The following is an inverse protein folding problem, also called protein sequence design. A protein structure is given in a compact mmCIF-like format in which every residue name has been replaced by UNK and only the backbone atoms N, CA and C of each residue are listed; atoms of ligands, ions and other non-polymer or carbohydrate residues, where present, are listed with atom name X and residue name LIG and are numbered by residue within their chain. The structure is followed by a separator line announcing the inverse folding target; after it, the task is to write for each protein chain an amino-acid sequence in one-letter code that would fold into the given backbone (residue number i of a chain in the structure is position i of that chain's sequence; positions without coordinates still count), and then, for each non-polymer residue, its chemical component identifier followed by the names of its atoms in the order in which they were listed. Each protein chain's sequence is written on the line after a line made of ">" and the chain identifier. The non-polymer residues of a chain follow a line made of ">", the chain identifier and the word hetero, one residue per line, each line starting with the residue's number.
data_IF_944623345176
#
_entry.id   IF_944623345176
#
_cell.length_a   1.000
_cell.length_b   1.000
_cell.length_c   1.000
_cell.angle_alpha   90.00
_cell.angle_beta   90.00
_cell.angle_gamma   90.00
#
_symmetry.space_group_name_H-M   'P 1'
#
loop_
_entity.id
_entity.type
_entity.pdbx_description
1 polymer ?
#
# COMPACT_ATOMS: atom_id res chain seq x y z
N UNK A 1 1.81 11.25 -5.99
CA UNK A 1 2.18 11.16 -4.43
C UNK A 1 3.51 11.70 -4.11
N UNK A 2 3.37 12.81 -2.61
CA UNK A 2 4.80 12.63 -1.85
C UNK A 2 5.94 11.79 -1.73
N UNK A 3 7.14 12.18 -1.75
CA UNK A 3 8.16 10.82 -2.05
C UNK A 3 8.23 10.88 -0.21
N UNK A 4 7.95 11.52 0.71
CA UNK A 4 8.26 10.79 2.09
C UNK A 4 7.43 9.46 2.09
N UNK A 5 6.28 9.72 1.55
CA UNK A 5 5.56 8.47 1.56
C UNK A 5 5.73 7.41 1.13
N UNK A 6 6.67 7.52 -0.32
CA UNK A 6 7.31 6.13 -0.72
C UNK A 6 8.37 5.71 0.41
N UNK A 7 8.94 6.40 0.86
CA UNK A 7 9.95 6.21 2.02
C UNK A 7 9.66 5.70 2.92
N UNK A 8 8.34 6.66 3.26
CA UNK A 8 7.61 5.58 4.80
C UNK A 8 7.69 4.22 4.61
N UNK A 9 6.68 3.65 3.35
CA UNK A 9 6.53 2.73 2.98
C UNK A 9 7.67 1.59 2.96
N UNK A 10 8.81 2.22 1.70
CA UNK A 10 9.95 1.11 1.61
C UNK A 10 10.40 0.99 3.38
N UNK A 11 10.51 1.55 4.19
CA UNK A 11 11.28 1.96 5.77
C UNK A 11 10.59 1.16 6.27
N UNK A 12 9.19 0.68 6.54
CA UNK A 12 8.01 -0.13 6.87
C UNK A 12 8.31 -1.71 6.58
N UNK A 13 8.41 -1.58 4.67
CA UNK A 13 9.35 -3.22 4.61
C UNK A 13 10.40 -3.44 4.80
N UNK A 14 10.99 -2.54 5.32
CA UNK A 14 12.63 -3.03 5.75
C UNK A 14 13.07 -3.59 7.09
N UNK A 15 11.79 -2.62 7.88
CA UNK A 15 11.84 -2.80 9.35
C UNK A 15 11.10 -4.37 9.44
N UNK A 16 10.61 -4.80 8.64
CA UNK A 16 9.85 -5.82 9.28
C UNK A 16 10.09 -7.28 8.13
N UNK A 17 10.87 -7.23 7.68
CA UNK A 17 11.86 -7.53 6.86
C UNK A 17 12.44 -8.84 7.76
N UNK A 18 12.20 -10.25 7.36
CA UNK A 18 11.99 -10.87 6.92
C UNK A 18 9.91 -11.17 6.08
N UNK A 19 9.59 -10.61 7.15
CA UNK A 19 8.14 -10.87 7.26
C UNK A 19 7.10 -9.66 6.26
N UNK A 20 6.27 -9.96 5.94
CA UNK A 20 5.42 -8.50 4.78
C UNK A 20 5.07 -7.80 5.70
N UNK A 21 5.21 -6.77 6.05
CA UNK A 21 4.21 -5.48 6.02
C UNK A 21 3.08 -5.16 5.43
N UNK A 22 2.67 -4.03 6.05
CA UNK A 22 1.22 -3.72 5.27
C UNK A 22 0.44 -2.42 5.94
N UNK A 23 -0.39 -1.80 5.36
CA UNK A 23 -1.13 -0.63 5.36
C UNK A 23 -2.13 0.15 4.89
N UNK A 24 -2.46 1.28 5.21
CA UNK A 24 -3.16 1.56 3.96
C UNK A 24 -2.69 3.08 3.77
N UNK A 25 -2.78 3.82 2.50
CA UNK A 25 -3.00 4.90 2.21
C UNK A 25 -4.19 5.76 1.91
N UNK A 26 -3.92 6.99 2.76
CA UNK A 26 -5.20 7.69 3.22
C UNK A 26 -4.83 8.74 2.04
N UNK A 27 -6.50 9.34 1.72
CA UNK A 27 -6.13 10.76 0.47
C UNK A 27 -7.48 10.96 0.45
N UNK A 28 -7.31 11.01 -0.99
CA UNK A 28 -8.43 11.94 -1.81
C UNK A 28 -8.36 11.10 -3.20
N UNK A 29 -9.56 11.10 -3.52
CA UNK A 29 -9.95 10.94 -4.74
C UNK A 29 -10.30 12.03 -5.57
N UNK A 30 -9.22 12.78 -6.56
CA UNK A 30 -9.42 13.39 -7.20
C UNK A 30 -10.20 13.99 -8.48
N UNK A 31 -11.11 14.44 -8.94
CA UNK A 31 -12.29 14.21 -10.25
C UNK A 31 -11.52 13.96 -11.43
N UNK A 32 -10.35 13.62 -12.18
CA UNK A 32 -9.90 13.63 -12.92
C UNK A 32 -9.49 11.83 -12.63
N UNK A 33 -9.95 11.31 -11.62
CA UNK A 33 -9.72 9.73 -11.50
C UNK A 33 -8.35 8.96 -11.02
N UNK A 34 -7.84 10.26 -10.29
CA UNK A 34 -6.43 10.05 -10.26
C UNK A 34 -6.18 10.16 -8.66
N UNK A 35 -5.63 9.75 -7.51
CA UNK A 35 -5.58 8.96 -6.13
C UNK A 35 -4.33 10.08 -5.50
N UNK A 36 -4.70 10.67 -4.75
CA UNK A 36 -3.90 11.81 -3.75
C UNK A 36 -3.50 11.19 -2.61
N UNK A 37 -2.22 10.84 -2.07
CA UNK A 37 -1.77 9.71 -1.29
C UNK A 37 -1.52 11.16 -0.37
N UNK A 38 -2.08 11.00 0.93
CA UNK A 38 -1.38 12.89 2.05
C UNK A 38 -1.30 11.60 3.42
N UNK A 39 -1.30 10.83 3.48
CA UNK A 39 -0.38 9.88 4.52
C UNK A 39 -0.82 8.97 4.24
N UNK A 40 0.10 8.09 4.92
CA UNK A 40 0.74 6.47 5.36
C UNK A 40 0.23 5.49 6.56
N UNK A 41 -0.49 4.96 6.52
CA UNK A 41 -1.47 4.53 7.95
C UNK A 41 -0.72 3.01 8.30
N UNK A 42 0.22 2.67 8.63
CA UNK A 42 0.77 1.48 9.01
C UNK A 42 0.02 0.43 9.69
N UNK A 43 0.26 -0.58 9.31
CA UNK A 43 -0.88 -1.64 10.24
C UNK A 43 -0.03 -2.93 10.83
N UNK A 44 0.13 -3.35 11.54
CA UNK A 44 0.81 -4.52 12.12
C UNK A 44 0.04 -5.92 11.17
N UNK A 45 1.23 -6.58 10.64
CA UNK A 45 0.37 -8.08 10.10
C UNK A 45 0.50 -8.81 11.13
N UNK A 46 -1.10 -9.19 10.34
CA UNK A 46 -2.17 -10.07 12.16
C UNK A 46 -1.93 -11.97 11.97
N UNK A 47 -1.23 -12.02 10.54
CA UNK A 47 -1.04 -13.09 9.87
C UNK A 47 0.30 -14.04 11.10
N UNK A 48 -0.34 -15.30 11.21
CA UNK A 48 0.76 -16.60 11.95
C UNK A 48 2.31 -16.31 11.44
N UNK A 49 3.24 -16.20 12.31
CA UNK A 49 4.59 -15.94 12.11
C UNK A 49 5.46 -16.84 10.89
N UNK A 50 4.23 -18.06 10.33
CA UNK A 50 4.81 -18.62 9.86
C UNK A 50 4.12 -18.30 8.20
N UNK A 51 3.12 -17.22 7.96
CA UNK A 51 2.47 -16.81 7.10
C UNK A 51 3.23 -15.90 6.48
N UNK A 52 3.37 -14.76 7.41
CA UNK A 52 3.97 -13.74 7.45
C UNK A 52 4.98 -13.35 5.96
N UNK A 53 5.62 -14.29 5.89
CA UNK A 53 7.16 -14.37 5.07
C UNK A 53 6.19 -13.82 3.34
N UNK A 54 5.30 -14.23 3.00
CA UNK A 54 4.72 -14.58 1.95
C UNK A 54 3.23 -13.73 2.25
N UNK A 55 2.57 -13.46 2.96
CA UNK A 55 1.30 -12.73 3.09
C UNK A 55 1.29 -12.07 4.06
N UNK A 56 0.09 -11.29 4.20
CA UNK A 56 -0.16 -10.17 5.31
C UNK A 56 -1.60 -10.60 5.35
N UNK A 57 -1.96 -9.71 6.44
CA UNK A 57 -3.63 -10.13 6.59
C UNK A 57 -3.95 -8.40 7.68
N UNK A 58 -4.89 -7.53 7.21
CA UNK A 58 -5.47 -6.72 8.23
C UNK A 58 -6.40 -7.44 9.01
N UNK A 59 -6.78 -7.34 9.76
CA UNK A 59 -7.85 -7.38 10.47
C UNK A 59 -9.16 -6.45 10.60
N UNK A 60 -10.27 -6.69 10.58
CA UNK A 60 -11.28 -5.71 10.61
C UNK A 60 -11.58 -4.69 11.21
N UNK A 61 -11.25 -4.66 12.25
CA UNK A 61 -11.21 -4.09 13.19
C UNK A 61 -9.79 -2.90 13.29
N UNK A 62 -8.65 -3.33 12.60
CA UNK A 62 -7.73 -2.69 12.06
C UNK A 62 -8.48 -1.39 10.75
N UNK A 63 -8.41 -2.10 9.72
CA UNK A 63 -9.40 -1.62 9.00
C UNK A 63 -10.58 -0.37 9.27
N UNK A 64 -11.38 -0.73 10.27
CA UNK A 64 -12.44 -0.05 11.15
C UNK A 64 -11.41 1.32 11.26
N UNK A 65 -10.36 1.13 12.52
CA UNK A 65 -9.52 2.49 13.51
C UNK A 65 -9.21 3.42 11.55
N UNK A 66 -8.52 2.44 10.83
CA UNK A 66 -8.03 3.44 9.74
C UNK A 66 -9.11 4.40 8.61
N UNK A 67 -10.12 3.94 8.81
CA UNK A 67 -11.03 4.53 8.21
C UNK A 67 -11.99 5.53 9.04
N UNK A 68 -11.77 5.32 10.36
CA UNK A 68 -12.20 6.50 11.50
C UNK A 68 -10.94 7.34 11.44
N UNK A 69 -9.82 7.15 11.63
CA UNK A 69 -8.83 7.87 11.50
C UNK A 69 -9.01 8.58 10.32
N UNK A 70 -9.13 8.30 8.96
CA UNK A 70 -9.09 8.99 7.63
C UNK A 70 -10.34 10.11 7.94
N UNK A 71 -11.74 9.24 8.42
CA UNK A 71 -12.47 10.64 8.29
C UNK A 71 -12.45 11.49 9.50
N UNK A 72 -11.54 11.28 10.42
CA UNK A 72 -11.73 12.77 11.35
C UNK A 72 -10.97 13.70 10.60
N UNK A 73 -9.73 13.06 9.80
CA UNK A 73 -8.69 14.33 9.02
C UNK A 73 -9.40 14.83 7.78
N UNK A 74 -10.48 14.23 7.37
CA UNK A 74 -11.30 14.83 6.07
C UNK A 74 -10.93 13.76 4.70
N UNK A 75 -10.02 12.66 4.98
CA UNK A 75 -9.59 11.55 4.30
C UNK A 75 -10.57 10.35 3.98
N UNK A 76 -9.86 9.52 2.86
CA UNK A 76 -10.40 8.80 2.04
C UNK A 76 -9.72 7.23 2.11
N UNK A 77 -9.52 6.28 2.51
CA UNK A 77 -9.15 5.79 2.21
C UNK A 77 -8.91 4.83 0.15
N UNK A 78 -7.81 5.48 -0.23
CA UNK A 78 -7.65 5.16 -1.34
C UNK A 78 -6.93 4.13 -1.58
N UNK A 79 -5.78 3.42 -0.68
CA UNK A 79 -5.51 2.37 -1.00
C UNK A 79 -4.77 1.74 -0.22
N UNK A 80 -3.84 0.34 -0.59
CA UNK A 80 -3.28 -0.60 0.64
C UNK A 80 -1.90 -0.60 -0.08
N UNK A 81 -0.62 -0.65 0.89
CA UNK A 81 0.27 -1.45 0.65
C UNK A 81 1.07 -2.40 1.23
N UNK A 82 1.78 -3.31 1.14
CA UNK A 82 2.43 -4.24 1.58
C UNK A 82 3.62 -4.42 0.82
N UNK A 83 4.69 -5.30 1.84
CA UNK A 83 5.75 -5.53 0.84
C UNK A 83 5.81 -7.11 0.49
N UNK A 84 7.29 -7.22 -0.37
CA UNK A 84 7.30 -8.77 -0.92
C UNK A 84 8.82 -9.28 -0.58
N UNK A 85 9.19 -9.67 0.88
CA UNK A 85 10.14 -9.92 1.19
C UNK A 85 10.80 -10.83 0.00
N UNK A 86 12.05 -9.99 -0.50
CA UNK A 86 12.96 -11.50 -1.26
C UNK A 86 12.24 -11.80 -3.07
N UNK A 87 11.37 -11.20 -3.35
CA UNK A 87 9.64 -11.30 -4.32
C UNK A 87 10.03 -9.51 -5.23
N UNK A 88 9.58 -10.05 -6.26
CA UNK A 88 9.14 -8.97 -7.48
C UNK A 88 8.38 -8.09 -6.72
N UNK A 89 7.88 -6.65 -7.20
CA UNK A 89 6.97 -5.71 -6.97
C UNK A 89 5.83 -5.40 -7.29
N UNK A 90 5.60 -7.36 -7.54
CA UNK A 90 4.01 -7.24 -8.51
C UNK A 90 3.37 -8.20 -7.26
N UNK A 91 1.87 -8.14 -7.67
CA UNK A 91 1.10 -8.75 -7.01
C UNK A 91 0.76 -10.04 -7.26
N UNK A 92 0.32 -10.74 -6.13
CA UNK A 92 1.06 -12.33 -5.82
C UNK A 92 -0.73 -12.90 -6.38
N UNK A 93 -0.95 -13.90 -6.71
CA UNK A 93 -1.90 -14.47 -7.14
C UNK A 93 -3.29 -14.63 -5.81
N UNK A 94 -2.57 -14.70 -4.70
CA UNK A 94 -3.49 -14.40 -3.24
C UNK A 94 -3.89 -13.08 -2.93
N UNK A 95 -2.71 -12.09 -3.74
CA UNK A 95 -3.47 -10.63 -3.60
C UNK A 95 -4.49 -10.48 -4.83
N UNK A 96 -4.17 -11.21 -5.79
CA UNK A 96 -5.54 -10.87 -6.89
C UNK A 96 -6.46 -11.26 -6.17
N UNK A 97 -6.50 -12.40 -5.71
CA UNK A 97 -7.69 -13.06 -4.52
C UNK A 97 -8.49 -12.21 -3.75
N UNK A 98 -8.38 -11.64 -3.04
CA UNK A 98 -8.17 -10.61 -1.77
C UNK A 98 -8.33 -8.73 -2.29
N UNK A 99 -7.76 -8.29 -3.53
CA UNK A 99 -7.74 -7.23 -3.45
C UNK A 99 -9.82 -6.64 -4.39
N UNK A 100 -9.54 -5.44 -3.80
CA UNK A 100 -10.83 -4.51 -4.42
C UNK A 100 -11.23 -3.62 -5.73
N UNK A 101 -11.60 -3.82 -6.28
CA UNK A 101 -11.33 -2.58 -7.98
C UNK A 101 -11.58 -1.01 -6.97
N UNK A 102 -11.27 -0.14 -7.42
CA UNK A 102 -11.31 1.19 -6.76
C UNK A 102 -10.20 1.76 -6.06
N UNK A 103 -9.04 0.58 -5.55
CA UNK A 103 -8.23 0.96 -4.70
C UNK A 103 -6.91 1.02 -5.28
N UNK A 104 -5.95 1.22 -5.08
CA UNK A 104 -4.52 1.44 -5.35
C UNK A 104 -4.07 0.14 -4.04
N UNK A 105 -2.97 -0.28 -5.37
CA UNK A 105 -2.19 -1.50 -4.14
C UNK A 105 -0.99 -1.60 -4.69
N UNK A 106 -0.15 -1.01 -3.81
CA UNK A 106 1.42 -0.87 -3.74
C UNK A 106 1.99 -1.61 -3.02
N UNK A 107 3.34 -2.43 -3.90
CA UNK A 107 4.00 -3.53 -3.37
C UNK A 107 5.46 -3.04 -3.68
N UNK A 108 5.61 -2.96 -2.14
CA UNK A 108 7.53 -3.19 -2.23
C UNK A 108 7.82 -4.01 -2.23
N UNK A 109 9.08 -4.25 -2.92
CA UNK A 109 10.02 -5.53 -2.96
C UNK A 109 11.21 -5.07 -1.96
N UNK A 110 11.57 -6.16 -1.39
CA UNK A 110 12.13 -5.78 -0.30
C UNK A 110 13.36 -7.43 -0.37
N UNK A 111 14.48 -6.90 -1.25
CA UNK A 111 15.59 -7.94 -1.53
C UNK A 111 16.91 -8.08 -0.08
N UNK A 112 16.72 -8.88 0.56
CA UNK A 112 18.17 -8.78 1.45
C UNK A 112 17.71 -7.87 2.66
N UNK A 113 16.58 -7.39 3.03
CA UNK A 113 16.48 -6.22 4.18
C UNK A 113 16.54 -5.02 3.29
N UNK A 114 16.74 -4.55 2.45
CA UNK A 114 16.59 -3.38 1.18
C UNK A 114 15.89 -3.37 0.38
N UNK A 115 14.68 -2.63 0.30
CA UNK A 115 13.77 -2.00 -0.30
C UNK A 115 14.45 -1.69 -1.88
N UNK A 116 14.23 -2.46 -2.81
CA UNK A 116 14.80 -2.20 -4.05
C UNK A 116 13.74 -1.76 -4.93
N UNK A 117 12.28 -1.72 -5.09
CA UNK A 117 11.48 -1.43 -5.98
C UNK A 117 9.91 -1.24 -5.30
N UNK A 118 9.20 -0.48 -5.90
CA UNK A 118 8.03 0.04 -4.96
C UNK A 118 7.35 0.35 -6.53
N UNK A 119 6.21 -0.17 -6.64
CA UNK A 119 4.83 -0.14 -8.06
C UNK A 119 3.99 -0.04 -7.23
N UNK A 120 2.53 0.27 -8.31
CA UNK A 120 1.49 0.53 -7.88
C UNK A 120 0.78 -0.57 -8.51
N UNK A 121 -0.86 -0.77 -8.42
CA UNK A 121 -1.40 -1.55 -9.04
C UNK A 121 -3.01 -1.26 -8.99
N UNK A 122 -3.58 -1.49 -10.01
CA UNK A 122 -5.12 -1.33 -10.13
C UNK A 122 -5.81 -2.42 -10.44
N UNK A 123 -7.05 -3.28 -9.65
CA UNK A 123 -7.33 -4.31 -10.58
C UNK A 123 -8.31 -3.74 -11.61
N UNK A 124 -8.66 -4.33 -12.43
CA UNK A 124 -9.73 -4.52 -13.40
C UNK A 124 -11.17 -4.24 -12.61
N UNK A 125 -12.14 -3.60 -12.88
CA UNK A 125 -13.39 -3.89 -12.21
C UNK A 125 -13.94 -5.25 -12.46
N UNK A 126 -13.93 -5.59 -13.57
CA UNK A 126 -14.36 -7.09 -13.30
C UNK A 126 -13.30 -8.37 -12.54
N UNK A 127 -12.57 -8.11 -12.11
CA UNK A 127 -11.42 -8.61 -10.83
C UNK A 127 -10.65 -10.08 -11.73
N UNK A 128 -10.00 -9.61 -13.25
CA UNK A 128 -9.60 -10.48 -13.92
C UNK A 128 -8.24 -10.42 -13.80
N UNK A 129 -7.76 -9.24 -12.94
CA UNK A 129 -6.18 -9.09 -13.10
C UNK A 129 -6.10 -7.07 -12.47
N UNK A 130 -4.69 -7.23 -12.69
CA UNK A 130 -4.13 -6.13 -12.07
C UNK A 130 -3.43 -5.47 -13.51
N UNK A 131 -3.74 -4.33 -13.10
CA UNK A 131 -2.70 -3.20 -14.42
C UNK A 131 -1.68 -2.37 -13.64
N UNK A 132 -0.94 -1.98 -13.91
CA UNK A 132 0.35 -1.41 -13.11
C UNK A 132 -0.32 -0.16 -13.48
N UNK A 133 -0.13 0.75 -12.36
CA UNK A 133 -0.70 2.29 -12.64
C UNK A 133 0.27 3.19 -12.39
N UNK A 134 0.39 4.05 -13.11
CA UNK A 134 2.08 5.30 -12.92
C UNK A 134 1.84 6.05 -11.68
N UNK A 135 3.03 6.10 -11.05
CA UNK A 135 2.93 6.89 -9.84
C UNK A 135 3.85 8.10 -10.14
N UNK A 136 3.04 8.78 -9.69
CA UNK A 136 3.61 10.57 -9.83
C UNK A 136 4.32 11.18 -8.87
N UNK A 137 5.39 11.15 -8.41
CA UNK A 137 6.22 11.66 -7.28
C UNK A 137 6.25 12.66 -7.02
N UNK A 138 6.20 13.40 -6.14
CA UNK A 138 6.78 14.93 -6.24
C UNK A 138 7.25 15.58 -4.95
N UNK A 139 8.30 16.42 -4.75
CA UNK A 139 9.34 16.71 -3.61
C UNK A 139 8.30 17.42 -2.95
N UNK A 140 8.72 17.74 -1.85
CA UNK A 140 8.00 18.29 -0.57
C UNK A 140 7.13 19.74 -1.09
N UNK A 141 8.64 20.35 -1.44
CA UNK A 141 7.86 21.76 -2.34
C UNK A 141 6.89 21.48 -3.10
N UNK A 142 6.71 20.63 -4.10
CA UNK A 142 6.12 20.53 -4.79
C UNK A 142 4.43 19.80 -4.24
N UNK A 143 4.45 19.14 -3.43
CA UNK A 143 3.17 19.26 -2.97
C UNK A 143 2.63 19.61 -1.95
N UNK A 144 3.22 20.81 -1.69
CA UNK A 144 2.06 21.70 -0.83
C UNK A 144 0.85 22.66 -1.89
N UNK A 145 -0.28 22.64 -1.18
CA UNK A 145 -1.75 22.89 -2.13
C UNK A 145 -0.93 24.45 -2.27
#
# INVERSE_FOLDING_TARGET
>A
MGEKYSIEMRQHGERDYPFECCGLMLGRFASDGCKIVAETYPISNAREEAAKRNRFLIRPEELMRGEKYAREKGLDVVGFYHSHPDDRAVPSQYDLEHAWPTYSYIVVSVKQGQAVDLRSWEMEPDRSRFNEERITQVSVSEARP
#
